data_IF_064721346376
#
_entry.id   IF_064721346376
#
_cell.length_a   1.000
_cell.length_b   1.000
_cell.length_c   1.000
_cell.angle_alpha   90.00
_cell.angle_beta   90.00
_cell.angle_gamma   90.00
#
_symmetry.space_group_name_H-M   'P 1'
#
loop_
_entity.id
_entity.type
_entity.pdbx_description
1 polymer ?
#
# COMPACT_ATOMS: atom_id res chain seq x y z
N UNK A 1 16.57 5.52 -2.49
CA UNK A 1 15.69 6.18 -1.92
C UNK A 1 14.45 5.83 -1.71
N UNK A 2 13.93 6.73 -0.58
CA UNK A 2 12.64 5.37 0.23
C UNK A 2 11.47 6.58 -0.05
N UNK A 3 10.64 5.85 0.04
CA UNK A 3 8.95 6.48 -0.63
C UNK A 3 7.80 5.92 0.26
N UNK A 4 7.31 6.75 0.99
CA UNK A 4 6.13 6.09 1.88
C UNK A 4 4.55 6.34 1.17
N UNK A 5 4.42 5.57 0.13
CA UNK A 5 2.67 5.74 0.09
C UNK A 5 1.52 5.58 1.04
N UNK A 6 0.68 6.95 0.34
CA UNK A 6 -0.19 7.47 0.62
C UNK A 6 -0.99 5.95 0.86
N UNK A 7 -2.33 6.01 1.42
CA UNK A 7 -3.15 5.13 1.68
C UNK A 7 -4.02 4.97 0.09
N UNK A 8 -4.43 6.13 -0.46
CA UNK A 8 -5.08 5.86 -1.82
C UNK A 8 -4.18 5.18 -3.03
N UNK A 9 -2.74 5.56 -3.12
CA UNK A 9 -1.66 5.47 -3.86
C UNK A 9 -1.80 3.47 -3.83
N UNK A 10 -1.21 3.08 -2.00
CA UNK A 10 -1.39 2.05 -2.28
C UNK A 10 -2.71 0.94 -2.71
N UNK A 11 -3.57 1.67 -2.27
CA UNK A 11 -4.79 1.09 -2.73
C UNK A 11 -5.15 0.77 -5.11
N UNK A 12 -4.69 2.02 -4.88
CA UNK A 12 -4.40 1.81 -6.73
C UNK A 12 -3.66 1.08 -6.89
N UNK A 13 -2.51 0.88 -6.40
CA UNK A 13 -1.26 -0.06 -7.02
C UNK A 13 -2.15 -1.42 -6.83
N UNK A 14 -2.64 -1.81 -6.01
CA UNK A 14 -3.10 -3.10 -5.76
C UNK A 14 -3.93 -3.69 -6.65
N UNK A 15 -5.01 -2.59 -6.73
CA UNK A 15 -5.87 -2.97 -7.80
C UNK A 15 -5.76 -2.81 -9.27
N UNK A 16 -4.58 -2.28 -9.50
CA UNK A 16 -4.09 -1.94 -11.17
C UNK A 16 -4.98 -0.53 -11.51
N UNK A 17 -5.08 0.26 -10.71
CA UNK A 17 -6.02 1.62 -11.00
C UNK A 17 -5.52 2.02 -11.90
N UNK A 18 -6.10 2.41 -13.20
CA UNK A 18 -5.52 3.56 -14.15
C UNK A 18 -5.31 5.13 -13.43
N UNK A 19 -6.02 4.97 -12.36
CA UNK A 19 -5.79 6.64 -11.62
C UNK A 19 -4.41 7.20 -11.10
N UNK A 20 -3.51 5.83 -10.93
CA UNK A 20 -2.62 5.68 -10.48
C UNK A 20 -1.09 6.02 -11.67
N UNK A 21 -0.65 7.09 -11.41
CA UNK A 21 0.12 8.02 -12.98
C UNK A 21 1.31 6.40 -13.35
N UNK A 22 1.76 6.56 -14.56
CA UNK A 22 2.69 6.17 -15.35
C UNK A 22 3.86 6.20 -14.35
N UNK A 23 4.58 7.59 -13.83
CA UNK A 23 5.19 7.65 -13.18
C UNK A 23 5.61 7.29 -11.62
N UNK A 24 4.21 7.16 -10.96
CA UNK A 24 3.95 6.58 -9.57
C UNK A 24 4.48 4.94 -9.41
N UNK A 25 4.00 4.65 -11.13
CA UNK A 25 3.86 3.17 -11.28
C UNK A 25 5.38 2.56 -11.52
N UNK A 26 6.37 3.70 -12.61
CA UNK A 26 7.53 3.84 -12.02
C UNK A 26 8.65 3.12 -10.99
N UNK A 27 8.17 4.43 -10.17
CA UNK A 27 9.28 4.90 -8.96
C UNK A 27 8.41 3.40 -8.17
N UNK A 28 7.38 2.87 -8.33
CA UNK A 28 7.13 1.83 -6.86
C UNK A 28 7.64 0.84 -7.47
N UNK A 29 7.53 0.37 -9.15
CA UNK A 29 7.91 -1.19 -9.60
C UNK A 29 9.49 -0.72 -9.75
N UNK A 30 10.13 0.44 -8.98
CA UNK A 30 11.81 0.12 -9.69
C UNK A 30 12.38 -0.15 -8.42
N UNK A 31 13.13 -1.79 -8.38
CA UNK A 31 13.75 -2.43 -7.41
C UNK A 31 14.73 -1.78 -6.88
N UNK A 32 15.13 -0.28 -7.24
CA UNK A 32 16.55 0.20 -6.33
C UNK A 32 15.91 1.63 -5.29
N UNK A 33 14.52 1.32 -5.62
CA UNK A 33 13.80 2.20 -4.30
C UNK A 33 12.95 1.31 -3.65
N UNK A 34 13.14 2.05 -1.87
CA UNK A 34 12.49 1.86 -1.20
C UNK A 34 11.17 2.20 -1.17
N UNK A 35 10.46 0.98 -0.68
CA UNK A 35 8.94 1.50 -0.71
C UNK A 35 8.31 1.29 0.45
N UNK A 36 8.13 1.93 1.20
CA UNK A 36 7.90 1.47 2.72
C UNK A 36 5.68 1.84 2.52
N UNK A 37 4.88 0.84 3.45
CA UNK A 37 3.72 0.88 3.55
C UNK A 37 3.63 0.93 5.14
N UNK A 38 2.72 2.34 5.58
CA UNK A 38 2.47 2.37 6.97
C UNK A 38 1.17 1.22 7.62
N UNK A 39 1.84 1.06 8.70
CA UNK A 39 0.89 -0.03 9.59
C UNK A 39 -0.44 0.71 9.58
N UNK A 40 -0.87 1.96 9.91
CA UNK A 40 -1.63 2.60 9.77
C UNK A 40 -2.57 2.12 8.34
N UNK A 41 -1.76 2.17 7.36
CA UNK A 41 -2.81 2.57 5.80
C UNK A 41 -2.95 1.29 5.99
N UNK A 42 -2.47 0.02 6.25
CA UNK A 42 -3.17 -1.51 6.03
C UNK A 42 -4.33 -1.60 7.22
N UNK A 43 -4.58 -0.88 8.10
CA UNK A 43 -5.34 -0.71 9.29
C UNK A 43 -6.48 -0.34 9.03
N UNK A 44 -6.67 1.39 8.24
CA UNK A 44 -7.45 2.06 7.60
C UNK A 44 -8.29 1.13 6.24
N UNK A 45 -7.86 0.40 5.37
CA UNK A 45 -7.88 -0.55 4.24
C UNK A 45 -8.59 -1.85 5.14
N UNK A 46 -8.28 -1.86 6.04
CA UNK A 46 -8.72 -3.16 6.60
C UNK A 46 -10.00 -3.10 7.13
N UNK A 47 -10.73 -1.68 7.75
CA UNK A 47 -11.49 -1.49 8.51
C UNK A 47 -12.78 -1.05 7.05
N UNK A 48 -12.36 -0.36 6.16
CA UNK A 48 -12.94 -0.44 4.92
C UNK A 48 -13.74 -1.75 4.27
N UNK A 49 -12.83 -2.71 4.22
CA UNK A 49 -12.79 -3.88 3.70
C UNK A 49 -14.07 -4.75 4.04
N UNK A 50 -13.97 -4.65 5.68
CA UNK A 50 -14.71 -5.21 6.59
C UNK A 50 -16.31 -4.38 6.50
N UNK A 51 -16.21 -3.30 6.03
CA UNK A 51 -17.81 -2.47 5.99
C UNK A 51 -18.09 -2.56 4.79
N UNK A 52 -17.54 -3.50 3.99
CA UNK A 52 -17.75 -3.52 2.58
C UNK A 52 -17.66 -2.10 1.10
N UNK A 53 -16.74 -1.18 1.87
CA UNK A 53 -17.00 -0.06 1.04
C UNK A 53 -15.34 -0.09 0.19
N UNK A 54 -14.48 -1.07 0.24
CA UNK A 54 -13.27 -1.22 -0.20
C UNK A 54 -13.66 -2.86 -0.64
N UNK A 55 -12.88 -2.77 -2.23
CA UNK A 55 -12.45 -3.98 -2.72
C UNK A 55 -11.49 -4.71 -3.17
N UNK A 56 -11.00 -5.31 -1.89
CA UNK A 56 -9.25 -5.53 -2.21
C UNK A 56 -8.96 -6.79 -1.66
N UNK A 57 -7.74 -7.40 -2.23
CA UNK A 57 -7.64 -8.98 -1.65
C UNK A 57 -7.42 -9.21 0.06
N UNK A 58 -7.71 -10.49 0.62
CA UNK A 58 -7.93 -10.41 2.06
C UNK A 58 -6.58 -11.08 2.52
N UNK A 59 -5.12 -10.89 1.41
CA UNK A 59 -3.87 -11.36 1.90
C UNK A 59 -3.05 -10.44 1.66
N UNK A 60 -3.39 -8.91 2.15
CA UNK A 60 -2.65 -7.77 1.81
C UNK A 60 -1.03 -7.64 2.48
N UNK A 61 -0.64 -8.79 3.93
CA UNK A 61 0.42 -8.98 3.97
C UNK A 61 1.12 -10.04 3.24
N UNK A 62 0.31 -10.63 1.92
CA UNK A 62 1.20 -11.31 0.83
C UNK A 62 1.58 -10.49 -0.08
N UNK A 63 1.03 -9.41 -0.11
CA UNK A 63 1.04 -8.72 -1.44
C UNK A 63 2.15 -7.97 -1.03
N UNK A 64 2.12 -7.20 0.24
CA UNK A 64 3.05 -6.34 0.45
C UNK A 64 4.34 -7.12 0.44
N UNK A 65 4.91 -8.42 0.84
CA UNK A 65 5.97 -9.15 0.87
C UNK A 65 5.98 -9.64 -0.46
N UNK A 66 5.45 -9.79 -1.71
CA UNK A 66 5.61 -10.23 -3.47
C UNK A 66 5.68 -8.96 -3.86
N UNK A 67 5.49 -7.74 -3.66
CA UNK A 67 6.01 -6.35 -3.88
C UNK A 67 7.35 -5.93 -3.52
N UNK A 68 8.14 -7.06 -1.96
CA UNK A 68 9.09 -6.24 -2.24
C UNK A 68 8.98 -4.75 -1.41
N UNK A 69 7.97 -4.88 -0.55
CA UNK A 69 7.49 -3.27 -0.16
C UNK A 69 8.48 -3.91 1.89
N UNK A 70 8.72 -2.26 2.07
CA UNK A 70 8.36 -2.81 3.40
C UNK A 70 7.62 -2.08 4.55
N UNK A 71 7.43 -2.50 5.63
CA UNK A 71 5.96 -2.01 6.72
C UNK A 71 6.58 -1.05 7.65
N UNK A 72 6.21 0.11 7.81
CA UNK A 72 7.02 0.80 8.48
C UNK A 72 5.73 0.90 9.60
N UNK A 73 6.22 0.00 10.91
CA UNK A 73 5.59 0.27 12.14
C UNK A 73 5.22 1.23 12.77
N UNK A 74 3.76 2.17 13.03
CA UNK A 74 3.27 3.52 13.37
C UNK A 74 2.58 2.87 14.81
N UNK A 75 3.83 3.67 16.16
CA UNK A 75 2.74 3.13 16.93
C UNK A 75 2.11 4.71 17.50
N UNK A 76 1.01 3.88 17.54
CA UNK A 76 -0.16 4.83 17.83
C UNK A 76 -0.82 4.78 19.38
N UNK A 77 -0.40 5.74 20.23
CA UNK A 77 -0.99 5.65 21.74
C UNK A 77 -2.02 6.56 21.94
N UNK A 78 -3.20 5.71 22.33
CA UNK A 78 -4.22 6.19 22.22
C UNK A 78 -4.44 6.73 23.68
#
# INVERSE_FOLDING_TARGET
>A
MGYLLDTHTFIWWIQDNLNLSYKSKEVISNPNNLIFVSSVNTWEITIKKSLGKLNVPDNLESIILKCGFEVLLINIKV
#
